data_IF_423443149366
#
_entry.id   IF_423443149366
#
_cell.length_a   1.000
_cell.length_b   1.000
_cell.length_c   1.000
_cell.angle_alpha   90.00
_cell.angle_beta   90.00
_cell.angle_gamma   90.00
#
_symmetry.space_group_name_H-M   'P 1'
#
loop_
_entity.id
_entity.type
_entity.pdbx_description
1 polymer ?
#
# COMPACT_ATOMS: atom_id res chain seq x y z
N UNK A 1 20.30 19.12 -34.14
CA UNK A 1 20.87 17.63 -33.23
C UNK A 1 20.12 18.07 -31.38
N UNK A 2 19.39 18.23 -30.81
CA UNK A 2 18.63 17.80 -30.29
C UNK A 2 19.04 17.09 -28.69
N UNK A 3 19.72 17.41 -27.66
CA UNK A 3 20.43 16.37 -26.57
C UNK A 3 18.92 16.26 -26.03
N UNK A 4 19.00 14.91 -26.10
CA UNK A 4 17.96 14.20 -24.90
C UNK A 4 17.37 14.59 -22.99
N UNK A 5 16.90 15.25 -23.02
CA UNK A 5 16.81 15.69 -21.67
C UNK A 5 17.19 14.18 -20.79
N UNK A 6 17.11 14.34 -19.47
CA UNK A 6 17.63 13.58 -18.20
C UNK A 6 16.15 12.81 -18.08
N UNK A 7 15.98 11.44 -18.74
CA UNK A 7 15.28 10.60 -18.91
C UNK A 7 15.31 10.53 -17.33
N UNK A 8 14.40 10.58 -16.41
CA UNK A 8 13.92 10.29 -15.32
C UNK A 8 14.13 8.72 -15.33
N UNK A 9 15.12 8.59 -14.02
CA UNK A 9 15.05 7.53 -13.10
C UNK A 9 14.19 6.59 -13.06
N UNK A 10 13.89 5.25 -13.29
CA UNK A 10 12.85 4.58 -13.10
C UNK A 10 12.68 4.06 -12.02
N UNK A 11 12.10 5.01 -11.17
CA UNK A 11 12.01 5.02 -9.50
C UNK A 11 11.72 3.47 -9.70
N UNK A 12 11.81 2.36 -9.15
CA UNK A 12 11.94 0.82 -9.83
C UNK A 12 10.21 0.60 -8.71
N UNK A 13 9.43 -0.33 -9.26
CA UNK A 13 8.45 -0.95 -9.01
C UNK A 13 8.08 -0.84 -7.56
N UNK A 14 7.59 -0.45 -6.99
CA UNK A 14 7.35 -0.72 -5.58
C UNK A 14 5.68 -1.38 -5.17
N UNK A 15 5.90 -2.26 -5.16
CA UNK A 15 4.50 -3.47 -4.57
C UNK A 15 4.41 -3.35 -3.12
N UNK A 16 3.20 -3.62 -2.89
CA UNK A 16 2.24 -3.19 -2.16
C UNK A 16 1.39 -4.87 -1.40
N UNK A 17 1.60 -5.09 -0.50
CA UNK A 17 0.58 -6.19 -0.46
C UNK A 17 -0.75 -5.56 0.37
N UNK A 18 -1.64 -6.45 -0.08
CA UNK A 18 -3.12 -6.29 0.69
C UNK A 18 -2.74 -7.78 2.46
N UNK A 19 -3.55 -7.19 3.10
CA UNK A 19 -3.75 -8.50 4.09
C UNK A 19 -4.90 -9.63 3.05
N UNK A 20 -5.50 -9.48 2.49
CA UNK A 20 -5.78 -10.94 1.49
C UNK A 20 -4.55 -11.59 0.60
N UNK A 21 -3.35 -10.76 0.40
CA UNK A 21 -2.41 -11.15 0.13
C UNK A 21 -1.91 -10.98 -1.35
N UNK A 22 -2.87 -10.11 -2.10
CA UNK A 22 -2.80 -9.81 -3.48
C UNK A 22 -1.50 -8.78 -3.59
N UNK A 23 -0.68 -8.78 -4.67
CA UNK A 23 0.18 -8.01 -4.76
C UNK A 23 -0.21 -6.63 -5.67
N UNK A 24 0.00 -5.42 -5.43
CA UNK A 24 -0.40 -4.23 -6.07
C UNK A 24 0.49 -3.27 -6.33
N UNK A 25 0.59 -2.88 -7.31
CA UNK A 25 1.34 -1.61 -8.09
C UNK A 25 0.09 -0.45 -8.05
N UNK A 26 0.84 0.75 -7.49
CA UNK A 26 -0.63 1.85 -6.84
C UNK A 26 -0.02 2.82 -7.99
N UNK A 27 -0.28 3.94 -8.79
CA UNK A 27 -0.27 4.55 -9.30
C UNK A 27 -0.88 5.60 -9.04
N UNK A 28 -0.50 6.95 -8.90
CA UNK A 28 -1.65 7.99 -8.35
C UNK A 28 -1.18 9.50 -8.80
N UNK A 29 -2.24 9.93 -9.20
CA UNK A 29 -1.93 11.11 -10.48
C UNK A 29 -1.80 12.31 -9.61
N UNK A 30 -1.23 12.90 -8.85
CA UNK A 30 -1.04 14.00 -7.98
C UNK A 30 -1.23 15.21 -9.21
N UNK A 31 -1.76 16.48 -8.77
CA UNK A 31 -2.15 16.49 -7.34
C UNK A 31 -3.78 16.67 -7.30
N UNK A 32 -4.31 16.18 -5.87
CA UNK A 32 -5.68 16.63 -5.47
C UNK A 32 -6.25 17.52 -6.07
N UNK A 33 -7.19 17.75 -6.89
CA UNK A 33 -8.04 18.57 -7.59
C UNK A 33 -9.21 18.85 -6.56
N UNK A 34 -9.98 19.44 -6.92
CA UNK A 34 -11.16 20.28 -6.12
C UNK A 34 -11.95 19.97 -7.17
N UNK A 35 -13.75 19.00 -6.97
CA UNK A 35 -14.62 18.86 -7.42
C UNK A 35 -15.37 19.87 -8.30
N UNK A 36 -15.40 19.89 -9.40
CA UNK A 36 -16.11 20.75 -10.32
C UNK A 36 -17.81 20.45 -10.52
N UNK A 37 -18.06 19.55 -9.77
CA UNK A 37 -19.36 19.19 -9.99
C UNK A 37 -20.43 19.58 -8.75
N UNK A 38 -20.33 20.69 -8.29
CA UNK A 38 -20.55 21.29 -6.88
C UNK A 38 -20.95 20.14 -5.45
N UNK A 39 -19.58 19.24 -5.61
CA UNK A 39 -19.50 18.38 -4.26
C UNK A 39 -18.28 19.06 -3.49
N UNK A 40 -18.53 18.91 -1.99
CA UNK A 40 -17.27 19.58 -1.20
C UNK A 40 -16.54 18.62 -1.10
N UNK A 41 -15.85 17.81 -1.91
CA UNK A 41 -14.30 16.91 -1.82
C UNK A 41 -13.44 17.38 -2.92
N UNK A 42 -12.16 16.91 -2.44
CA UNK A 42 -11.12 16.62 -3.77
C UNK A 42 -10.97 15.30 -4.22
N UNK A 43 -10.47 15.15 -5.66
CA UNK A 43 -10.03 13.91 -6.07
C UNK A 43 -8.66 13.75 -5.96
N UNK A 44 -8.62 12.60 -5.95
CA UNK A 44 -6.99 12.24 -6.59
C UNK A 44 -7.41 10.98 -7.44
N UNK A 45 -7.04 11.17 -8.80
CA UNK A 45 -6.72 9.87 -9.47
C UNK A 45 -5.83 9.05 -9.74
N UNK A 46 -6.02 7.75 -9.33
CA UNK A 46 -5.34 6.57 -9.60
C UNK A 46 -5.49 5.18 -10.57
N UNK A 47 -4.46 4.58 -10.96
CA UNK A 47 -4.43 2.77 -11.52
C UNK A 47 -4.11 2.25 -10.14
N UNK A 48 -4.81 1.07 -9.82
CA UNK A 48 -4.22 -0.20 -9.17
C UNK A 48 -4.34 -1.03 -9.92
N UNK A 49 -3.16 -2.01 -10.23
CA UNK A 49 -2.92 -2.96 -11.21
C UNK A 49 -2.67 -4.24 -9.66
N UNK A 50 -3.39 -5.78 -10.19
CA UNK A 50 -3.38 -6.34 -9.66
C UNK A 50 -2.09 -7.39 -10.19
N UNK A 51 -1.04 -7.75 -9.52
CA UNK A 51 0.55 -8.30 -10.04
C UNK A 51 0.89 -9.99 -10.25
N UNK A 52 1.20 -10.00 -11.08
CA UNK A 52 0.87 -11.64 -11.17
C UNK A 52 -0.14 -11.97 -12.04
N UNK A 53 -1.10 -11.31 -12.30
CA UNK A 53 -2.20 -11.50 -13.26
C UNK A 53 -1.64 -10.80 -14.69
N UNK A 54 -2.98 -11.55 -15.94
CA UNK A 54 -2.96 -11.03 -17.06
C UNK A 54 -3.34 -9.74 -17.54
N UNK A 55 -2.54 -8.72 -16.88
CA UNK A 55 -2.89 -6.94 -16.83
C UNK A 55 -3.99 -6.64 -16.11
N UNK A 56 -4.97 -7.19 -15.16
CA UNK A 56 -6.08 -6.82 -14.82
C UNK A 56 -5.66 -5.55 -13.64
N UNK A 57 -6.27 -4.68 -14.05
CA UNK A 57 -6.12 -3.00 -13.77
C UNK A 57 -7.19 -2.82 -13.10
N UNK A 58 -7.57 -1.39 -12.21
CA UNK A 58 -9.02 -0.53 -11.84
C UNK A 58 -8.53 0.59 -11.79
N UNK A 59 -8.95 2.03 -12.77
CA UNK A 59 -8.75 3.03 -12.50
C UNK A 59 -9.74 3.81 -11.01
N UNK A 60 -9.35 4.17 -10.04
CA UNK A 60 -9.52 4.99 -9.07
C UNK A 60 -10.07 6.44 -9.05
N UNK A 61 -11.09 6.52 -8.37
CA UNK A 61 -11.09 7.97 -8.09
C UNK A 61 -11.07 8.40 -6.20
N UNK A 62 -10.01 8.47 -5.82
CA UNK A 62 -10.05 8.73 -4.21
C UNK A 62 -10.51 10.13 -3.79
N UNK A 63 -12.02 10.06 -3.71
CA UNK A 63 -12.67 10.98 -3.09
C UNK A 63 -12.24 11.53 -1.80
N UNK A 64 -11.37 12.76 -1.76
CA UNK A 64 -11.68 13.31 -0.16
C UNK A 64 -12.28 13.93 0.45
N UNK A 65 -13.19 13.81 1.77
CA UNK A 65 -14.32 14.67 2.39
C UNK A 65 -13.07 15.64 2.86
N UNK A 66 -14.15 17.15 2.63
CA UNK A 66 -13.45 17.74 3.41
C UNK A 66 -12.98 17.63 4.93
N UNK A 67 -14.15 17.26 5.68
CA UNK A 67 -13.29 17.14 7.10
C UNK A 67 -12.20 17.02 6.91
N UNK A 68 -11.67 15.74 6.66
CA UNK A 68 -10.33 14.89 6.18
C UNK A 68 -9.46 15.80 6.14
N UNK A 69 -9.96 16.38 4.93
CA UNK A 69 -9.08 17.73 4.20
C UNK A 69 -8.10 18.60 5.43
N UNK A 70 -9.39 19.17 6.42
CA UNK A 70 -9.32 19.73 7.60
C UNK A 70 -8.05 19.30 8.65
N UNK A 71 -8.10 17.75 8.55
CA UNK A 71 -7.00 17.26 9.45
C UNK A 71 -5.75 16.95 8.99
N UNK A 72 -5.48 16.92 7.12
CA UNK A 72 -4.08 16.30 6.83
C UNK A 72 -3.39 17.76 6.95
N UNK A 73 -2.13 17.56 7.20
CA UNK A 73 -0.91 18.90 7.09
C UNK A 73 -1.44 19.04 6.00
N UNK A 74 -1.15 18.27 4.84
CA UNK A 74 -1.16 18.94 3.35
C UNK A 74 -1.66 17.81 2.67
N UNK A 75 -1.40 18.22 1.33
CA UNK A 75 -2.16 16.95 0.71
C UNK A 75 -1.37 17.07 -0.42
N UNK A 76 -0.05 17.03 -0.21
CA UNK A 76 1.23 17.05 -0.72
C UNK A 76 1.34 15.50 -0.75
N UNK A 77 1.95 14.66 -1.48
CA UNK A 77 2.19 13.32 -1.70
C UNK A 77 3.00 12.72 -0.05
N UNK A 78 4.15 13.75 0.43
CA UNK A 78 4.62 13.14 1.46
C UNK A 78 3.61 12.80 2.87
N UNK A 79 2.55 13.93 2.55
CA UNK A 79 1.34 13.51 3.94
C UNK A 79 0.75 12.96 3.76
N UNK A 80 -0.10 13.15 2.55
CA UNK A 80 -1.49 11.97 1.84
C UNK A 80 -0.90 10.73 1.17
N UNK A 81 -0.22 10.47 0.44
CA UNK A 81 0.72 9.06 0.08
C UNK A 81 0.02 7.85 0.97
N UNK A 82 0.70 7.70 1.73
CA UNK A 82 0.78 6.73 3.06
C UNK A 82 -0.79 6.14 3.06
N UNK A 83 -1.93 6.74 3.88
CA UNK A 83 -3.15 6.86 3.83
C UNK A 83 -4.11 6.67 2.65
N UNK A 84 -3.83 7.29 1.68
CA UNK A 84 -4.75 6.77 0.49
C UNK A 84 -4.32 5.51 0.31
N UNK A 85 -2.95 5.27 -0.01
CA UNK A 85 -2.93 3.83 -0.61
C UNK A 85 -3.68 2.93 0.51
N UNK A 86 -3.37 2.67 1.89
CA UNK A 86 -3.86 2.36 2.97
C UNK A 86 -5.49 2.32 2.99
N UNK A 87 -6.28 3.28 2.19
CA UNK A 87 -7.33 3.49 1.86
C UNK A 87 -7.72 2.08 0.69
N UNK A 88 -6.95 2.48 -0.36
CA UNK A 88 -6.98 1.49 -1.71
C UNK A 88 -6.73 0.20 -1.51
N UNK A 89 -5.64 -0.43 -0.53
CA UNK A 89 -5.79 -1.46 0.16
C UNK A 89 -6.93 -2.45 0.95
N UNK A 90 -7.11 -1.60 1.46
CA UNK A 90 -8.76 -1.65 2.22
C UNK A 90 -9.71 -1.76 1.55
N UNK A 91 -10.09 -1.53 0.38
CA UNK A 91 -11.12 -1.37 -0.29
C UNK A 91 -10.88 -2.78 -0.96
N UNK A 92 -9.85 -2.37 -1.54
CA UNK A 92 -9.38 -4.29 -1.87
C UNK A 92 -9.82 -5.58 -1.12
N UNK A 93 -9.02 -5.61 0.07
CA UNK A 93 -9.76 -6.42 1.20
C UNK A 93 -10.90 -6.29 0.98
N UNK A 94 -11.89 -5.42 1.06
CA UNK A 94 -13.49 -5.28 1.61
C UNK A 94 -14.01 -5.97 0.18
N UNK A 95 -13.22 -6.19 -0.84
CA UNK A 95 -13.70 -6.58 -2.13
C UNK A 95 -14.65 -5.76 -2.90
N UNK A 96 -14.11 -4.13 -2.99
CA UNK A 96 -14.58 -3.31 -3.12
C UNK A 96 -14.37 -2.98 -4.64
N UNK A 97 -13.59 -3.56 -4.89
CA UNK A 97 -12.39 -3.03 -6.00
C UNK A 97 -12.61 -4.41 -6.84
N UNK A 98 -12.93 -4.29 -8.13
CA UNK A 98 -12.71 -4.97 -8.84
C UNK A 98 -12.01 -4.76 -10.07
N UNK A 99 -10.94 -5.68 -10.87
CA UNK A 99 -10.19 -5.83 -11.89
C UNK A 99 -10.41 -6.23 -12.72
N UNK A 100 -10.26 -5.16 -14.10
CA UNK A 100 -10.59 -5.91 -15.16
C UNK A 100 -9.19 -5.62 -16.41
N UNK A 101 -9.51 -5.91 -17.62
CA UNK A 101 -8.87 -5.55 -18.24
C UNK A 101 -9.12 -4.70 -19.20
N UNK A 102 -10.32 -3.96 -18.86
CA UNK A 102 -10.91 -2.54 -19.37
C UNK A 102 -11.74 -1.62 -18.35
N UNK A 103 -11.90 -1.14 -17.46
CA UNK A 103 -12.23 -1.05 -15.84
C UNK A 103 -12.94 0.58 -16.01
N UNK A 104 -14.52 0.65 -15.79
CA UNK A 104 -14.63 2.09 -15.67
C UNK A 104 -13.76 2.59 -13.96
N UNK A 105 -13.76 4.15 -14.28
CA UNK A 105 -13.17 4.92 -12.99
C UNK A 105 -13.90 4.61 -11.63
N UNK A 106 -13.33 3.90 -10.90
CA UNK A 106 -14.68 3.55 -9.75
C UNK A 106 -14.30 4.81 -8.59
N UNK A 107 -15.52 4.90 -7.88
CA UNK A 107 -14.79 5.93 -6.73
C UNK A 107 -14.50 5.11 -5.73
N UNK A 108 -13.64 5.82 -4.78
CA UNK A 108 -12.93 5.35 -3.53
C UNK A 108 -13.11 6.24 -2.19
N UNK A 109 -14.08 6.17 -1.63
CA UNK A 109 -14.50 6.87 -0.38
C UNK A 109 -12.93 6.84 0.95
N UNK A 110 -12.39 8.14 0.58
CA UNK A 110 -11.26 8.83 1.81
C UNK A 110 -12.01 9.41 2.59
N UNK A 111 -12.81 9.44 3.45
CA UNK A 111 -13.58 9.84 4.56
C UNK A 111 -12.98 9.67 6.27
N UNK A 112 -13.51 10.64 6.91
CA UNK A 112 -13.58 10.45 8.76
C UNK A 112 -13.70 9.00 9.18
N UNK A 113 -14.03 8.09 7.90
CA UNK A 113 -14.16 6.66 8.81
C UNK A 113 -12.75 6.07 8.60
N UNK A 114 -11.78 6.35 8.06
CA UNK A 114 -10.72 6.07 7.87
C UNK A 114 -9.87 6.81 9.49
N UNK A 115 -10.28 7.40 9.90
CA UNK A 115 -9.68 8.66 10.57
C UNK A 115 -9.80 8.88 12.31
N UNK A 116 -9.78 8.40 13.29
CA UNK A 116 -9.86 8.44 14.69
C UNK A 116 -9.31 9.44 15.36
N UNK A 117 -10.62 10.28 16.04
CA UNK A 117 -10.33 11.51 16.21
C UNK A 117 -9.53 11.96 17.37
N UNK A 118 -9.98 10.39 18.33
CA UNK A 118 -9.97 10.92 20.05
C UNK A 118 -8.51 10.65 20.35
N UNK A 119 -7.98 9.30 18.78
CA UNK A 119 -6.40 9.18 19.58
C UNK A 119 -5.54 10.05 18.00
N UNK A 120 -6.35 10.63 16.94
CA UNK A 120 -5.82 11.61 16.25
C UNK A 120 -4.87 10.44 15.17
N UNK A 121 -4.83 9.06 15.18
CA UNK A 121 -4.52 8.46 14.44
C UNK A 121 -5.44 7.88 12.85
N UNK A 122 -5.08 7.61 11.71
CA UNK A 122 -5.56 6.75 10.60
C UNK A 122 -5.78 5.02 11.15
N UNK A 123 -6.96 4.45 10.92
CA UNK A 123 -7.27 3.13 11.20
C UNK A 123 -7.82 2.48 9.49
N UNK A 124 -7.21 1.66 9.61
CA UNK A 124 -7.55 0.70 8.49
C UNK A 124 -7.87 -0.62 9.15
N UNK A 125 -7.54 -1.10 9.90
CA UNK A 125 -7.96 -2.20 10.66
C UNK A 125 -7.06 -3.00 11.53
N UNK A 126 -7.21 -3.10 12.82
CA UNK A 126 -6.45 -3.65 13.93
C UNK A 126 -6.01 -5.60 13.10
N UNK A 127 -4.49 -5.44 12.67
CA UNK A 127 -4.71 -7.48 12.52
C UNK A 127 -4.15 -7.38 14.14
N UNK A 128 -3.87 -8.99 13.89
CA UNK A 128 -3.35 -9.78 15.11
C UNK A 128 -2.16 -10.37 14.63
N UNK A 129 -1.09 -10.69 15.70
CA UNK A 129 0.06 -11.08 15.41
C UNK A 129 0.35 -12.22 14.48
N UNK A 130 -0.28 -13.09 14.39
CA UNK A 130 -1.02 -14.22 13.37
C UNK A 130 -0.97 -13.48 12.04
N UNK A 131 -2.10 -12.49 11.98
CA UNK A 131 -2.26 -11.89 10.36
C UNK A 131 -1.14 -10.80 10.48
N UNK A 132 -0.52 -10.28 11.09
CA UNK A 132 1.00 -9.60 10.95
C UNK A 132 2.33 -10.35 10.02
N UNK A 133 2.32 -11.78 10.74
CA UNK A 133 3.27 -12.29 10.50
C UNK A 133 2.92 -13.16 8.82
N UNK A 134 1.98 -13.50 8.91
CA UNK A 134 1.30 -13.88 7.46
C UNK A 134 1.63 -12.55 6.68
N UNK A 135 0.93 -11.41 6.66
CA UNK A 135 1.51 -10.07 5.60
C UNK A 135 2.95 -10.14 5.22
N UNK A 136 3.79 -10.11 6.15
CA UNK A 136 5.11 -9.75 5.90
C UNK A 136 5.55 -11.01 5.27
N UNK A 137 5.16 -11.94 6.01
CA UNK A 137 5.45 -13.48 4.36
C UNK A 137 5.19 -13.06 3.26
N UNK A 138 4.22 -13.10 2.95
CA UNK A 138 3.84 -12.37 1.75
C UNK A 138 4.52 -11.08 0.78
N UNK A 139 4.56 -10.05 1.79
CA UNK A 139 5.39 -9.19 1.30
C UNK A 139 6.71 -9.19 0.97
N UNK A 140 7.44 -10.01 1.73
CA UNK A 140 8.62 -10.31 1.28
C UNK A 140 8.61 -11.52 -0.34
N UNK A 141 8.04 -12.26 -0.09
CA UNK A 141 7.74 -13.46 -1.05
C UNK A 141 7.10 -12.12 -1.99
N UNK A 142 6.38 -11.60 -2.16
CA UNK A 142 5.89 -10.84 -3.50
C UNK A 142 7.02 -9.70 -3.97
N UNK A 143 7.64 -9.23 -3.25
CA UNK A 143 8.44 -8.19 -3.24
C UNK A 143 9.53 -8.70 -4.16
N UNK A 144 10.24 -10.00 -3.58
CA UNK A 144 11.61 -10.73 -4.27
C UNK A 144 10.70 -11.30 -4.89
N UNK A 145 9.88 -11.87 -5.68
CA UNK A 145 9.03 -12.69 -6.54
C UNK A 145 8.89 -11.78 -8.06
N UNK A 146 8.61 -10.50 -7.44
CA UNK A 146 7.63 -9.88 -8.98
C UNK A 146 8.40 -7.99 -8.74
N UNK A 147 9.47 -7.62 -8.23
CA UNK A 147 10.20 -6.89 -8.07
C UNK A 147 11.61 -6.81 -8.46
N UNK A 148 11.76 -8.24 -8.36
CA UNK A 148 13.36 -8.80 -7.79
C UNK A 148 13.92 -8.10 -6.61
N UNK A 149 13.41 -7.56 -5.88
CA UNK A 149 13.83 -7.66 -3.93
C UNK A 149 14.81 -8.40 -3.62
N UNK A 150 15.91 -7.97 -3.32
CA UNK A 150 16.74 -9.34 -2.15
C UNK A 150 17.04 -8.67 -1.00
N UNK A 151 16.51 -7.84 -0.62
CA UNK A 151 16.47 -7.08 0.87
C UNK A 151 14.93 -5.88 0.64
N UNK A 152 14.06 -6.70 1.72
CA UNK A 152 12.61 -5.94 1.45
C UNK A 152 12.70 -5.48 2.44
N UNK A 153 12.28 -4.11 2.95
CA UNK A 153 12.41 -2.96 4.19
C UNK A 153 11.27 -3.58 4.70
N UNK A 154 10.58 -4.26 6.17
CA UNK A 154 10.14 -4.79 7.14
C UNK A 154 9.23 -3.69 8.31
N UNK A 155 10.45 -2.60 8.22
CA UNK A 155 9.60 -1.90 9.31
C UNK A 155 8.98 -0.53 8.71
N UNK A 156 8.39 -0.50 7.40
CA UNK A 156 7.74 0.73 6.36
C UNK A 156 6.37 1.43 7.32
N UNK A 157 6.53 2.63 7.84
CA UNK A 157 5.32 3.09 8.50
C UNK A 157 4.15 3.27 7.77
N UNK A 158 4.44 3.19 6.68
CA UNK A 158 2.71 3.04 5.97
C UNK A 158 1.67 1.50 6.13
N UNK A 159 2.93 0.66 6.24
CA UNK A 159 2.41 -0.70 6.21
C UNK A 159 2.14 -0.77 8.03
N UNK A 160 3.02 -0.17 8.86
CA UNK A 160 2.56 0.01 10.38
C UNK A 160 1.26 0.32 10.58
N UNK A 161 1.07 1.55 10.25
CA UNK A 161 -0.18 2.00 9.83
C UNK A 161 -1.76 1.14 9.47
N UNK A 162 -1.19 0.30 7.93
CA UNK A 162 -2.60 0.02 7.55
C UNK A 162 -2.72 -1.31 8.07
N UNK A 163 -1.65 -2.43 9.19
CA UNK A 163 -2.38 -3.01 10.01
C UNK A 163 -2.78 -2.73 11.43
N UNK A 164 -2.47 -1.18 12.07
CA UNK A 164 -2.73 -0.60 13.11
C UNK A 164 -1.45 -1.26 14.44
N UNK A 165 -0.45 -1.08 13.84
CA UNK A 165 0.58 -1.26 15.00
C UNK A 165 1.93 -0.11 14.45
N UNK A 166 2.92 -0.55 15.29
CA UNK A 166 3.67 0.22 15.08
C UNK A 166 4.91 -0.53 14.13
N UNK A 167 5.88 0.36 13.52
CA UNK A 167 7.14 -0.16 12.76
C UNK A 167 8.51 -1.44 13.73
N UNK A 168 8.87 -0.74 14.71
CA UNK A 168 9.24 -2.22 15.89
C UNK A 168 8.46 -3.35 16.17
N UNK A 169 7.45 -3.26 16.30
CA UNK A 169 6.46 -4.59 16.54
C UNK A 169 5.77 -4.68 15.12
N UNK A 170 6.25 -4.84 13.78
CA UNK A 170 6.45 -5.63 13.23
C UNK A 170 7.45 -6.29 12.90
N UNK A 171 8.74 -5.40 13.35
CA UNK A 171 10.10 -6.46 13.17
C UNK A 171 9.97 -6.87 14.25
N UNK A 172 9.63 -6.95 15.57
CA UNK A 172 9.57 -8.09 16.82
C UNK A 172 8.51 -9.18 15.80
N UNK A 173 7.52 -9.32 15.55
CA UNK A 173 6.73 -10.17 14.68
C UNK A 173 7.36 -10.87 13.59
N UNK A 174 8.56 -10.22 12.90
CA UNK A 174 9.15 -10.51 11.45
C UNK A 174 9.94 -11.65 11.96
N UNK A 175 10.50 -11.33 13.25
CA UNK A 175 12.14 -12.11 14.31
C UNK A 175 11.25 -13.31 14.92
N UNK A 176 10.43 -13.28 15.64
CA UNK A 176 9.46 -14.38 16.21
C UNK A 176 8.87 -15.46 15.58
N UNK A 177 8.25 -14.82 14.57
CA UNK A 177 7.08 -15.52 14.16
C UNK A 177 7.21 -16.30 12.74
N UNK A 178 8.25 -15.59 11.88
CA UNK A 178 8.63 -15.93 10.61
C UNK A 178 10.33 -16.69 10.39
N UNK A 179 10.90 -15.59 10.75
CA UNK A 179 12.22 -15.84 10.93
C UNK A 179 12.87 -16.87 11.84
N UNK A 180 11.88 -17.18 12.99
CA UNK A 180 12.04 -18.22 13.84
C UNK A 180 11.70 -19.69 12.80
N UNK A 181 10.76 -19.26 11.90
CA UNK A 181 10.09 -20.66 11.08
C UNK A 181 11.17 -20.78 10.22
N UNK A 182 12.72 -20.39 9.91
CA UNK A 182 13.37 -20.37 8.90
C UNK A 182 13.02 -19.77 7.38
N UNK A 183 11.99 -18.97 7.48
CA UNK A 183 11.87 -18.33 6.46
C UNK A 183 12.73 -17.46 5.80
N UNK A 184 12.93 -16.56 6.78
CA UNK A 184 13.26 -15.25 6.73
C UNK A 184 14.82 -14.96 7.17
N UNK A 185 15.51 -14.56 6.52
CA UNK A 185 16.64 -13.75 7.02
C UNK A 185 16.37 -12.16 7.96
N UNK A 186 16.94 -11.71 8.44
CA UNK A 186 16.68 -10.27 9.18
C UNK A 186 17.81 -9.60 9.41
N UNK A 187 18.06 -8.38 9.29
CA UNK A 187 19.30 -7.71 9.26
C UNK A 187 18.97 -6.55 9.62
N UNK A 188 18.76 -5.72 10.87
CA UNK A 188 17.87 -4.59 11.27
C UNK A 188 16.82 -4.41 11.10
N UNK A 189 16.27 -3.38 9.80
CA UNK A 189 14.75 -3.22 9.25
C UNK A 189 15.01 -4.08 8.04
N UNK A 190 15.67 -4.79 7.28
CA UNK A 190 15.40 -5.54 6.09
C UNK A 190 15.16 -6.81 6.66
N UNK A 191 14.65 -7.23 5.76
CA UNK A 191 14.86 -9.05 5.39
C UNK A 191 14.67 -9.61 3.73
N UNK A 192 15.47 -10.98 4.19
CA UNK A 192 15.88 -11.66 2.92
C UNK A 192 15.21 -12.94 2.79
N UNK A 193 14.55 -12.81 2.04
CA UNK A 193 13.52 -14.09 1.71
C UNK A 193 14.85 -15.67 2.03
N UNK A 194 13.79 -16.98 2.55
CA UNK A 194 15.10 -18.02 2.25
C UNK A 194 14.58 -19.09 1.19
N UNK A 195 15.09 -19.69 0.93
CA UNK A 195 14.72 -20.72 -0.09
C UNK A 195 13.07 -21.29 0.15
N UNK A 196 13.05 -21.55 1.78
CA UNK A 196 12.08 -21.93 2.04
C UNK A 196 10.80 -21.17 1.84
N UNK A 197 10.79 -20.13 2.05
CA UNK A 197 9.73 -18.90 1.30
C UNK A 197 9.51 -19.27 0.25
N UNK A 198 10.46 -19.07 -0.89
CA UNK A 198 10.42 -19.09 -2.03
C UNK A 198 9.63 -20.41 -2.70
N UNK A 199 10.22 -21.62 -1.99
CA UNK A 199 9.26 -22.74 -2.26
C UNK A 199 7.77 -22.95 -1.82
N UNK A 200 7.77 -21.87 -0.78
CA UNK A 200 5.78 -21.79 -0.46
C UNK A 200 5.13 -21.78 -1.63
N UNK A 201 4.59 -22.68 -2.41
CA UNK A 201 3.71 -22.31 -3.94
C UNK A 201 2.56 -23.51 -3.56
#
# INVERSE_FOLDING_TARGET
MTEPGPQAVDAGKKIWVTLTGLPLTIKLNWPFHQSTSGADFSVLHGDIHLEGSDGLHAPVAVNLSQTVREIMPSLEPHDAEAPVINALRKEVDRRQIEFLKSGKLLPVPFSSRHYDFKRQQWIFGKASDDVMAEFIERKVYWQTRLAGEQRVWIADPAEAQYVQTTPNHLLEIACRLVAAQGLLRIDGEWAEPTTGLMNQS
#
